data_IF_836291344121
#
_entry.id   IF_836291344121
#
_cell.length_a   1.000
_cell.length_b   1.000
_cell.length_c   1.000
_cell.angle_alpha   90.00
_cell.angle_beta   90.00
_cell.angle_gamma   90.00
#
_symmetry.space_group_name_H-M   'P 1'
#
loop_
_entity.id
_entity.type
_entity.pdbx_description
1 polymer ?
#
# COMPACT_ATOMS: atom_id res chain seq x y z
N UNK A 1 8.94 0.90 -21.96
CA UNK A 1 8.59 -0.21 -21.40
C UNK A 1 7.90 -1.27 -22.08
N UNK A 2 8.41 -2.70 -22.26
CA UNK A 2 7.63 -3.77 -23.07
C UNK A 2 6.73 -4.13 -22.12
N UNK A 3 5.76 -3.58 -20.90
CA UNK A 3 4.78 -4.43 -20.40
C UNK A 3 3.95 -3.88 -20.98
N UNK A 4 2.71 -4.04 -20.45
CA UNK A 4 1.50 -3.51 -21.19
C UNK A 4 1.00 -2.72 -19.84
N UNK A 5 -0.07 -1.49 -19.85
CA UNK A 5 -0.70 -1.04 -18.64
C UNK A 5 -1.34 -1.81 -17.62
N UNK A 6 -2.19 -2.96 -18.08
CA UNK A 6 -2.88 -3.71 -17.77
C UNK A 6 -2.23 -4.56 -16.81
N UNK A 7 -1.48 -5.34 -17.56
CA UNK A 7 -0.07 -6.33 -16.71
C UNK A 7 0.57 -5.24 -15.60
N UNK A 8 1.06 -4.36 -16.12
CA UNK A 8 1.94 -3.59 -14.45
C UNK A 8 0.77 -3.22 -13.77
N UNK A 9 -0.56 -2.54 -14.17
CA UNK A 9 -1.36 -3.05 -12.63
C UNK A 9 -2.04 -3.88 -12.13
N UNK A 10 -2.56 -4.66 -12.68
CA UNK A 10 -2.34 -6.01 -12.10
C UNK A 10 -1.09 -6.79 -11.08
N UNK A 11 0.20 -6.63 -11.59
CA UNK A 11 1.16 -6.85 -11.05
C UNK A 11 1.07 -5.60 -10.08
N UNK A 12 0.98 -4.54 -9.94
CA UNK A 12 1.14 -3.58 -8.68
C UNK A 12 0.03 -3.57 -7.67
N UNK A 13 -0.82 -4.04 -8.07
CA UNK A 13 -2.06 -4.26 -7.11
C UNK A 13 -1.33 -5.61 -6.50
N UNK A 14 -1.42 -6.39 -6.90
CA UNK A 14 -1.62 -7.71 -6.51
C UNK A 14 -0.01 -7.56 -5.12
N UNK A 15 1.02 -6.88 -5.98
CA UNK A 15 2.12 -6.15 -4.30
C UNK A 15 1.85 -5.70 -3.36
N UNK A 16 0.89 -4.95 -3.97
CA UNK A 16 0.29 -3.72 -2.93
C UNK A 16 -0.27 -4.60 -1.91
N UNK A 17 -1.14 -5.31 -2.21
CA UNK A 17 -2.30 -6.78 -1.30
C UNK A 17 -1.40 -7.18 -0.19
N UNK A 18 0.14 -7.85 -1.65
CA UNK A 18 0.39 -8.88 -0.63
C UNK A 18 1.54 -8.05 0.65
N UNK A 19 2.64 -6.59 0.14
CA UNK A 19 3.18 -5.82 1.01
C UNK A 19 1.93 -5.27 1.93
N UNK A 20 0.66 -5.02 2.30
CA UNK A 20 -0.32 -4.79 2.85
C UNK A 20 -0.29 -5.33 4.02
N UNK A 21 -0.86 -6.98 3.52
CA UNK A 21 -0.92 -8.02 4.45
C UNK A 21 0.15 -8.06 4.94
N UNK A 22 1.48 -8.84 4.91
CA UNK A 22 2.53 -8.88 5.35
C UNK A 22 2.69 -7.69 6.53
N UNK A 23 3.21 -6.40 5.90
CA UNK A 23 3.49 -5.21 7.10
C UNK A 23 3.00 -5.43 8.43
N UNK A 24 1.51 -5.40 7.71
CA UNK A 24 0.28 -5.41 8.90
C UNK A 24 0.53 -6.81 9.79
N UNK A 25 0.67 -7.93 9.42
CA UNK A 25 0.94 -9.01 10.15
C UNK A 25 2.05 -9.12 11.20
N UNK A 26 2.85 -9.03 10.52
CA UNK A 26 4.23 -8.47 11.14
C UNK A 26 4.96 -7.60 11.73
N UNK A 27 4.29 -6.44 12.15
CA UNK A 27 4.15 -5.09 12.82
C UNK A 27 2.81 -5.17 13.76
N UNK A 28 1.78 -5.14 13.26
CA UNK A 28 0.58 -5.02 13.66
C UNK A 28 0.23 -6.39 15.06
N UNK A 29 -0.65 -5.27 15.69
CA UNK A 29 -1.06 -6.76 16.57
C UNK A 29 -2.19 -8.11 16.26
N UNK A 30 -2.52 -7.93 15.18
CA UNK A 30 -2.93 -9.36 14.52
C UNK A 30 -2.64 -9.20 13.28
N UNK A 31 -3.14 -10.51 12.80
CA UNK A 31 -2.56 -10.81 10.97
C UNK A 31 -4.18 -10.38 10.50
N UNK A 32 -4.12 -9.53 9.43
CA UNK A 32 -5.03 -8.54 8.81
C UNK A 32 -4.76 -7.82 7.66
N UNK A 33 -5.21 -7.72 7.13
CA UNK A 33 -5.19 -6.62 5.40
C UNK A 33 -5.56 -5.67 5.64
N UNK A 34 -6.55 -5.44 7.28
CA UNK A 34 -6.13 -3.61 7.72
C UNK A 34 -6.82 -4.02 9.00
N UNK A 35 -5.86 -3.28 10.02
CA UNK A 35 -5.82 -3.11 11.19
C UNK A 35 -7.21 -2.84 11.80
N UNK A 36 -7.51 -3.52 12.75
CA UNK A 36 -9.60 -3.30 13.56
C UNK A 36 -9.53 -2.20 14.13
N UNK A 37 -8.35 -1.66 14.92
CA UNK A 37 -8.28 -0.39 15.72
C UNK A 37 -8.63 0.90 14.60
N UNK A 38 -8.43 1.08 13.63
CA UNK A 38 -8.69 2.01 12.86
C UNK A 38 -6.71 2.57 12.99
N UNK A 39 -6.22 2.18 13.42
CA UNK A 39 -4.56 2.89 12.93
C UNK A 39 -4.42 2.56 11.79
N UNK A 40 -4.01 3.23 11.04
CA UNK A 40 -3.20 3.41 9.68
C UNK A 40 -1.47 2.46 9.85
N UNK A 41 -0.85 3.01 10.64
CA UNK A 41 0.25 2.53 10.82
C UNK A 41 0.76 1.94 12.29
N UNK A 42 1.40 0.75 12.40
CA UNK A 42 1.29 0.05 13.25
C UNK A 42 3.20 -0.29 13.45
N UNK A 43 3.49 -0.28 14.75
CA UNK A 43 4.92 -1.01 14.84
C UNK A 43 6.15 0.00 14.69
N UNK A 44 5.73 1.37 15.40
CA UNK A 44 6.82 2.72 15.28
C UNK A 44 7.10 2.24 16.79
N UNK A 45 6.02 2.21 17.71
CA UNK A 45 6.07 2.13 19.08
C UNK A 45 6.46 0.64 19.89
N UNK A 46 6.90 -0.35 18.88
CA UNK A 46 6.94 -1.25 19.40
C UNK A 46 8.61 -1.35 20.18
N UNK A 47 8.83 -2.24 21.42
CA UNK A 47 9.74 -2.49 21.97
C UNK A 47 10.83 -3.04 21.46
N UNK A 48 10.43 -3.83 20.47
CA UNK A 48 11.80 -4.69 19.68
C UNK A 48 12.47 -3.83 18.43
N UNK A 49 13.55 -3.68 18.68
CA UNK A 49 14.50 -2.91 18.22
C UNK A 49 14.43 -3.10 16.25
N UNK A 50 14.23 -4.33 15.96
CA UNK A 50 14.13 -5.07 14.41
C UNK A 50 13.02 -4.62 14.00
N UNK A 51 11.97 -4.70 14.78
CA UNK A 51 9.87 -4.11 14.20
C UNK A 51 10.54 -2.48 13.88
N UNK A 52 11.02 -1.49 14.66
CA UNK A 52 10.99 -0.68 15.13
C UNK A 52 11.80 0.38 13.66
N UNK A 53 12.89 -0.63 13.67
CA UNK A 53 13.67 0.02 12.51
C UNK A 53 13.15 -0.47 10.85
N UNK A 54 12.42 -1.30 10.81
CA UNK A 54 11.72 -1.98 9.71
C UNK A 54 10.12 -0.89 9.76
N UNK A 55 9.30 -0.86 10.46
CA UNK A 55 8.48 0.09 10.28
C UNK A 55 8.90 1.83 9.92
N UNK A 56 10.36 2.26 10.34
CA UNK A 56 10.86 3.16 9.85
C UNK A 56 10.81 3.57 8.28
N UNK A 57 11.18 2.28 8.25
CA UNK A 57 11.82 2.47 6.57
C UNK A 57 10.44 2.21 6.09
N UNK A 58 9.18 1.37 6.48
CA UNK A 58 7.94 1.20 5.52
C UNK A 58 7.27 2.33 5.40
N UNK A 59 7.70 3.20 6.66
CA UNK A 59 6.81 4.18 6.91
C UNK A 59 6.22 5.18 5.64
N UNK A 60 7.44 5.84 4.69
CA UNK A 60 6.88 6.67 3.47
C UNK A 60 6.45 6.10 3.10
N UNK A 61 6.01 4.46 2.61
CA UNK A 61 5.19 3.69 1.63
C UNK A 61 4.21 3.68 2.20
N UNK A 62 4.07 3.42 3.57
CA UNK A 62 2.40 3.02 3.85
C UNK A 62 1.94 4.65 4.53
N UNK A 63 2.17 5.64 3.91
CA UNK A 63 1.95 7.06 4.30
C UNK A 63 1.33 6.83 3.22
N UNK A 64 2.22 6.67 1.89
CA UNK A 64 1.76 7.47 0.57
C UNK A 64 0.72 6.70 0.27
N UNK A 65 0.65 4.69 0.41
CA UNK A 65 -0.69 3.65 0.00
C UNK A 65 -1.74 3.83 1.31
N UNK A 66 -1.83 4.49 1.99
CA UNK A 66 -2.45 3.99 3.30
C UNK A 66 -3.02 5.51 3.99
N UNK A 67 -2.58 6.00 4.05
CA UNK A 67 -2.84 7.51 4.65
C UNK A 67 -3.96 8.04 4.27
N UNK A 68 -3.98 8.33 3.22
CA UNK A 68 -5.04 9.14 2.19
C UNK A 68 -6.55 8.61 2.06
N UNK A 69 -6.86 7.19 2.57
CA UNK A 69 -8.11 6.25 2.86
C UNK A 69 -7.99 5.88 3.92
N UNK A 70 -7.35 6.51 5.19
CA UNK A 70 -7.50 5.76 6.32
C UNK A 70 -8.84 6.15 7.13
N UNK A 71 -9.20 7.38 6.73
CA UNK A 71 -10.60 7.47 7.24
C UNK A 71 -11.85 6.68 7.11
N UNK A 72 -11.50 5.17 5.63
CA UNK A 72 -12.23 4.56 5.15
C UNK A 72 -12.88 3.44 6.63
N UNK A 73 -11.27 3.24 6.76
CA UNK A 73 -11.00 1.77 8.16
C UNK A 73 -11.71 2.81 9.81
N UNK A 74 -11.40 3.84 9.89
CA UNK A 74 -12.34 4.05 11.11
C UNK A 74 -13.48 4.45 11.56
N UNK A 75 -14.29 3.10 10.65
CA UNK A 75 -15.75 3.14 10.70
C UNK A 75 -15.81 1.92 11.68
N UNK A 76 -16.49 1.74 12.57
CA UNK A 76 -16.41 0.24 13.56
C UNK A 76 -16.94 -0.49 12.87
N UNK A 77 -17.53 -0.52 11.84
CA UNK A 77 -17.87 -1.98 10.76
C UNK A 77 -17.89 -1.66 9.48
N UNK A 78 -16.39 -1.26 8.63
CA UNK A 78 -16.07 -1.06 8.12
C UNK A 78 -16.08 -2.11 6.82
N UNK A 79 -17.35 -2.36 5.61
CA UNK A 79 -17.80 -3.45 4.93
C UNK A 79 -16.40 -3.79 4.10
N UNK A 80 -15.89 -5.21 4.92
CA UNK A 80 -14.65 -5.72 4.10
C UNK A 80 -14.23 -5.05 2.48
N UNK A 81 -15.36 -5.52 1.83
CA UNK A 81 -15.36 -5.66 0.17
C UNK A 81 -14.99 -4.28 -0.26
N UNK A 82 -15.73 -3.24 0.72
CA UNK A 82 -15.48 -1.96 0.34
C UNK A 82 -14.18 -1.12 0.72
N UNK A 83 -13.61 -1.58 1.57
CA UNK A 83 -12.26 -1.17 1.66
C UNK A 83 -11.15 -1.68 0.92
N UNK A 84 -11.26 -2.78 0.27
CA UNK A 84 -10.73 -3.82 -0.63
C UNK A 84 -11.22 -2.68 -2.43
N UNK A 85 -11.86 -2.35 -2.05
CA UNK A 85 -12.61 -1.71 -3.60
C UNK A 85 -12.24 -0.22 -3.63
N UNK A 86 -11.89 0.08 -2.44
CA UNK A 86 -11.71 2.09 -2.53
C UNK A 86 -10.02 1.74 -2.53
N UNK A 87 -9.43 1.24 -1.58
CA UNK A 87 -8.17 0.92 -2.32
C UNK A 87 -7.38 0.11 -3.60
N UNK A 88 -8.31 -0.79 -4.05
CA UNK A 88 -7.84 -1.19 -5.16
C UNK A 88 -7.90 -0.02 -6.54
N UNK A 89 -9.08 0.79 -5.92
CA UNK A 89 -9.34 1.92 -7.04
C UNK A 89 -8.36 3.25 -7.18
N UNK A 90 -8.15 3.58 -5.79
CA UNK A 90 -6.93 4.22 -5.12
C UNK A 90 -5.44 3.79 -5.73
N UNK A 91 -5.20 2.27 -5.27
CA UNK A 91 -3.84 1.78 -5.93
C UNK A 91 -3.57 1.67 -7.28
N UNK A 92 -4.94 1.63 -8.25
CA UNK A 92 -4.78 1.42 -9.41
C UNK A 92 -4.44 2.48 -10.03
N UNK A 93 -4.99 3.67 -9.43
CA UNK A 93 -4.58 5.34 -10.42
C UNK A 93 -2.88 5.55 -10.14
N UNK A 94 -2.33 5.39 -9.13
CA UNK A 94 -1.01 5.38 -8.65
C UNK A 94 -0.65 4.52 -9.22
N UNK A 95 -0.67 2.66 -9.45
CA UNK A 95 -0.24 2.45 -10.47
C UNK A 95 -0.13 2.76 -12.00
N UNK A 96 -1.13 3.76 -12.22
CA UNK A 96 -1.24 4.31 -13.91
C UNK A 96 -0.28 5.78 -13.95
N UNK A 97 -0.18 6.33 -12.64
CA UNK A 97 0.92 7.63 -12.63
C UNK A 97 2.06 7.00 -13.00
N UNK A 98 2.60 6.10 -11.76
CA UNK A 98 3.39 5.39 -12.29
C UNK A 98 3.94 4.87 -13.45
N UNK A 99 3.14 4.19 -14.23
CA UNK A 99 3.41 3.20 -15.47
C UNK A 99 3.53 4.63 -16.43
N UNK A 100 2.94 5.89 -16.54
CA UNK A 100 3.33 6.97 -17.53
C UNK A 100 4.46 7.29 -17.22
N UNK A 101 4.98 8.03 -15.85
CA UNK A 101 6.21 8.05 -15.69
C UNK A 101 7.22 7.60 -16.09
N UNK A 102 7.14 6.13 -15.96
CA UNK A 102 8.18 5.20 -15.83
C UNK A 102 8.26 5.46 -17.56
N UNK A 103 7.23 4.97 -18.34
CA UNK A 103 6.87 5.60 -19.65
C UNK A 103 8.19 6.48 -20.65
N UNK A 104 7.45 7.43 -19.83
CA UNK A 104 8.20 9.58 -20.07
C UNK A 104 9.76 9.04 -20.13
N UNK A 105 10.07 8.71 -18.31
CA UNK A 105 11.50 8.52 -18.52
C UNK A 105 11.90 7.73 -19.60
N UNK A 106 11.40 6.37 -19.66
CA UNK A 106 12.15 5.39 -20.60
C UNK A 106 12.33 6.08 -22.37
N UNK A 107 11.09 6.88 -22.89
CA UNK A 107 11.20 7.63 -23.96
C UNK A 107 12.30 9.08 -24.18
N UNK A 108 12.51 9.44 -22.99
CA UNK A 108 13.32 10.22 -22.87
C UNK A 108 15.14 10.09 -22.43
N UNK A 109 15.13 8.54 -22.18
CA UNK A 109 16.44 7.95 -22.50
C UNK A 109 16.91 7.53 -23.79
N UNK A 110 16.18 7.14 -24.73
CA UNK A 110 16.05 7.02 -26.09
C UNK A 110 16.34 7.74 -27.01
N UNK A 111 15.81 9.16 -26.82
CA UNK A 111 15.76 10.34 -27.77
C UNK A 111 17.06 10.67 -27.03
#
# INVERSE_FOLDING_TARGET
MHISRKRFVGIFLLSAFAFQFISNSLLGPEVGLFPKNGEWFLGAESPIAWQRTLATIIYPFKFVLIKPLSFLAQDPDPAPPMLVAAFSIYWAAIALVLHFLLSLTNRRRNE
#
